data_IF_504679948950
#
_entry.id   IF_504679948950
#
_cell.length_a   1.000
_cell.length_b   1.000
_cell.length_c   1.000
_cell.angle_alpha   90.00
_cell.angle_beta   90.00
_cell.angle_gamma   90.00
#
_symmetry.space_group_name_H-M   'P 1'
#
loop_
_entity.id
_entity.type
_entity.pdbx_description
1 polymer ?
#
# COMPACT_ATOMS: atom_id res chain seq x y z
N UNK A 1 11.23 1.28 -5.92
CA UNK A 1 9.25 1.07 -6.20
C UNK A 1 9.42 3.06 -6.37
N UNK A 2 8.54 3.42 -7.27
CA UNK A 2 8.24 5.00 -7.27
C UNK A 2 6.78 5.34 -7.26
N UNK A 3 7.12 5.99 -6.06
CA UNK A 3 5.81 6.76 -5.38
C UNK A 3 5.39 8.03 -6.55
N UNK A 4 3.89 8.47 -6.30
CA UNK A 4 3.59 10.07 -7.35
C UNK A 4 2.88 10.74 -5.94
N UNK A 5 3.16 11.85 -6.44
CA UNK A 5 1.98 12.90 -5.70
C UNK A 5 0.52 12.72 -5.95
N UNK A 6 -0.10 12.70 -4.80
CA UNK A 6 -1.72 13.09 -5.38
C UNK A 6 -2.43 13.94 -4.86
N UNK A 7 -2.79 14.44 -5.96
CA UNK A 7 -3.72 15.82 -5.43
C UNK A 7 -5.02 15.02 -5.20
N UNK A 8 -6.25 16.05 -4.58
CA UNK A 8 -7.11 15.70 -3.61
C UNK A 8 -7.52 15.26 -3.00
N UNK A 9 -6.59 14.78 -2.25
CA UNK A 9 -6.97 13.66 -0.69
C UNK A 9 -5.67 13.65 0.15
N UNK A 10 -5.94 14.36 1.33
CA UNK A 10 -5.19 14.20 2.38
C UNK A 10 -4.60 13.57 2.97
N UNK A 11 -5.25 12.11 2.92
CA UNK A 11 -4.91 11.00 3.57
C UNK A 11 -4.38 9.64 2.87
N UNK A 12 -4.37 9.97 2.06
CA UNK A 12 -3.70 8.87 1.03
C UNK A 12 -2.35 8.31 1.16
N UNK A 13 -1.42 7.08 1.20
CA UNK A 13 -0.52 6.45 1.67
C UNK A 13 0.06 6.29 0.34
N UNK A 14 1.39 7.25 0.19
CA UNK A 14 2.44 7.00 -0.83
C UNK A 14 2.34 5.78 -1.83
N UNK A 15 2.35 4.67 -1.48
CA UNK A 15 2.76 3.14 -2.00
C UNK A 15 1.23 2.67 -2.47
N UNK A 16 -0.17 3.16 -2.23
CA UNK A 16 -1.34 2.42 -2.35
C UNK A 16 -1.22 3.04 -4.21
N UNK A 17 -0.65 3.71 -5.17
CA UNK A 17 -0.58 3.67 -6.39
C UNK A 17 0.93 4.51 -6.47
N UNK A 18 1.54 3.03 -7.09
CA UNK A 18 3.45 3.13 -7.48
C UNK A 18 3.86 2.19 -8.10
N UNK A 19 4.47 2.75 -8.65
CA UNK A 19 5.56 1.60 -9.78
C UNK A 19 6.11 0.50 -9.28
N UNK A 20 6.43 -0.06 -8.98
CA UNK A 20 7.22 -1.76 -8.80
C UNK A 20 8.09 -2.35 -9.76
N UNK A 21 8.92 -2.07 -10.01
CA UNK A 21 10.05 -2.78 -10.24
C UNK A 21 10.01 -4.19 -10.32
N UNK A 22 10.10 -4.90 -11.11
CA UNK A 22 9.72 -6.77 -11.54
C UNK A 22 11.46 -7.31 -10.41
N UNK A 23 12.45 -6.73 -10.28
CA UNK A 23 13.38 -7.03 -9.28
C UNK A 23 13.52 -7.16 -7.72
N UNK A 24 12.28 -6.31 -7.25
CA UNK A 24 11.21 -5.29 -6.27
C UNK A 24 10.76 -6.99 -6.07
N UNK A 25 9.50 -6.78 -7.31
CA UNK A 25 8.22 -7.75 -6.64
C UNK A 25 8.91 -9.07 -6.75
N UNK A 26 9.85 -9.60 -7.18
CA UNK A 26 10.73 -10.89 -6.89
C UNK A 26 11.15 -11.77 -5.67
N UNK A 27 10.73 -10.70 -4.35
CA UNK A 27 10.44 -10.50 -3.00
C UNK A 27 9.46 -11.77 -2.33
N UNK A 28 8.42 -11.49 -3.07
CA UNK A 28 7.13 -11.53 -3.11
C UNK A 28 7.12 -12.94 -3.50
N UNK A 29 6.64 -14.09 -2.43
CA UNK A 29 5.88 -14.89 -2.91
C UNK A 29 4.81 -14.94 -3.73
N UNK A 30 4.93 -16.17 -4.81
CA UNK A 30 3.84 -15.72 -6.40
C UNK A 30 4.05 -14.04 -6.69
N UNK A 31 4.91 -13.33 -6.59
CA UNK A 31 4.52 -12.04 -6.38
C UNK A 31 3.31 -10.94 -6.05
N UNK A 32 2.37 -11.99 -4.96
CA UNK A 32 1.73 -10.92 -4.43
C UNK A 32 2.54 -9.89 -3.48
N UNK A 33 2.26 -9.03 -3.96
CA UNK A 33 2.61 -7.60 -3.57
C UNK A 33 2.17 -6.96 -2.32
N UNK A 34 1.16 -7.33 -2.42
CA UNK A 34 -0.18 -7.26 -1.02
C UNK A 34 0.11 -8.64 0.07
N UNK A 35 0.35 -7.91 1.50
CA UNK A 35 0.14 -9.15 2.54
C UNK A 35 -1.08 -9.71 2.29
N UNK A 36 -1.45 -11.09 2.36
CA UNK A 36 -2.80 -11.69 1.89
C UNK A 36 -3.07 -12.11 3.39
N UNK A 37 -2.84 -11.14 4.79
CA UNK A 37 -3.76 -11.67 5.59
C UNK A 37 -4.60 -10.39 5.91
N UNK A 38 -3.99 -9.06 4.85
CA UNK A 38 -4.82 -8.03 5.13
C UNK A 38 -6.19 -8.04 3.95
N UNK A 39 -7.44 -7.59 4.42
CA UNK A 39 -8.34 -7.32 3.35
C UNK A 39 -8.50 -6.20 2.45
N UNK A 40 -7.79 -4.98 2.67
CA UNK A 40 -7.90 -4.21 1.65
C UNK A 40 -6.89 -3.19 2.13
N UNK A 41 -6.38 -3.37 3.57
CA UNK A 41 -5.29 -2.03 4.34
C UNK A 41 -3.82 -2.22 4.03
N UNK A 42 -3.37 -2.81 3.21
CA UNK A 42 -1.67 -3.64 3.15
C UNK A 42 -0.86 -2.59 2.30
N UNK A 43 -1.23 -1.51 1.56
CA UNK A 43 -0.17 -0.78 0.81
C UNK A 43 1.34 -0.23 1.48
N UNK A 44 0.93 0.10 2.59
CA UNK A 44 2.45 0.67 3.61
C UNK A 44 3.64 -0.02 3.73
N UNK A 45 2.96 -1.16 3.63
CA UNK A 45 4.61 -2.78 4.03
C UNK A 45 5.08 -2.20 2.53
N UNK A 46 5.07 -2.18 1.58
CA UNK A 46 5.56 -1.89 0.38
C UNK A 46 6.84 -0.50 0.44
N UNK A 47 6.28 0.13 1.15
CA UNK A 47 6.68 1.21 1.47
C UNK A 47 8.16 1.01 2.64
N UNK A 48 7.67 0.37 3.49
CA UNK A 48 8.65 0.46 4.71
C UNK A 48 9.83 -0.70 4.30
N UNK A 49 9.06 -1.40 3.56
CA UNK A 49 10.48 -2.75 3.06
C UNK A 49 11.49 -1.85 1.59
N UNK A 50 10.75 -1.18 0.75
CA UNK A 50 11.39 0.09 0.26
C UNK A 50 12.50 0.61 0.81
N UNK A 51 11.82 1.83 1.98
CA UNK A 51 12.95 2.15 2.46
C UNK A 51 13.76 1.63 3.55
N UNK A 52 13.20 0.35 3.66
CA UNK A 52 14.36 -0.05 4.70
C UNK A 52 15.70 -0.95 3.64
N UNK A 53 15.13 -1.15 2.39
CA UNK A 53 16.27 -2.09 1.16
C UNK A 53 16.89 -0.37 0.02
N UNK A 54 16.17 0.99 1.26
CA UNK A 54 16.87 2.18 0.15
C UNK A 54 16.60 1.84 -1.34
N UNK A 55 15.25 1.82 -1.63
CA UNK A 55 14.82 1.31 -3.04
C UNK A 55 13.14 2.20 -2.97
N UNK A 56 13.61 2.88 -1.91
CA UNK A 56 11.73 4.01 -2.60
C UNK A 56 12.43 5.40 -2.90
N UNK A 57 11.64 5.82 -3.51
CA UNK A 57 11.75 7.43 -4.42
C UNK A 57 10.28 7.86 -4.66
N UNK A 58 10.11 9.25 -4.67
CA UNK A 58 8.87 10.05 -4.96
C UNK A 58 9.64 10.59 -6.17
N UNK A 59 8.47 10.62 -6.78
CA UNK A 59 8.46 11.33 -8.21
C UNK A 59 7.49 12.83 -8.12
N UNK A 60 7.68 13.56 -7.77
CA UNK A 60 7.19 15.08 -7.36
C UNK A 60 6.49 16.13 -9.04
N UNK A 61 6.85 15.49 -9.84
CA UNK A 61 6.55 16.26 -11.47
C UNK A 61 5.28 14.71 -11.84
N UNK A 62 4.99 13.90 -11.65
CA UNK A 62 4.22 13.46 -11.64
C UNK A 62 2.84 13.31 -10.46
N UNK A 63 2.08 14.20 -11.12
CA UNK A 63 0.98 13.96 -9.91
C UNK A 63 -0.36 13.54 -10.66
N UNK A 64 -1.04 12.86 -10.15
CA UNK A 64 -2.06 11.88 -9.90
C UNK A 64 -3.37 12.33 -9.24
N UNK A 65 -4.75 12.83 -10.20
CA UNK A 65 -5.72 13.18 -9.39
C UNK A 65 -6.63 12.16 -9.01
N UNK A 66 -6.57 11.98 -7.53
CA UNK A 66 -7.03 10.59 -7.06
C UNK A 66 -8.64 11.10 -6.49
N UNK A 67 -9.76 10.53 -7.53
CA UNK A 67 -11.47 10.48 -7.23
C UNK A 67 -12.13 9.96 -6.51
N UNK A 68 -11.89 10.55 -4.92
CA UNK A 68 -12.22 9.54 -4.28
C UNK A 68 -13.41 9.08 -3.62
N UNK A 69 -13.87 8.26 -3.37
CA UNK A 69 -15.46 7.97 -3.60
C UNK A 69 -16.44 8.99 -2.17
N UNK A 70 -15.50 8.88 -1.35
CA UNK A 70 -15.98 9.91 -0.37
C UNK A 70 -16.41 11.35 -0.34
N UNK A 71 -15.78 12.06 -1.76
CA UNK A 71 -16.44 13.24 -2.58
C UNK A 71 -17.01 12.84 -3.40
N UNK A 72 -16.85 11.64 -4.01
CA UNK A 72 -18.07 11.54 -5.05
C UNK A 72 -18.47 10.44 -4.86
N UNK A 73 -19.64 10.81 -3.93
CA UNK A 73 -20.25 9.38 -3.39
C UNK A 73 -21.06 8.45 -4.32
N UNK A 74 -21.79 8.59 -5.74
CA UNK A 74 -22.13 8.20 -6.83
C UNK A 74 -20.85 7.16 -7.36
N UNK A 75 -19.43 6.90 -6.81
CA UNK A 75 -18.61 6.34 -7.28
C UNK A 75 -18.71 4.82 -6.36
N UNK A 76 -19.39 5.18 -4.95
CA UNK A 76 -19.30 3.74 -3.79
C UNK A 76 -19.57 2.68 -4.14
N UNK A 77 -18.55 1.86 -4.66
CA UNK A 77 -18.87 0.57 -5.26
C UNK A 77 -18.83 -0.12 -4.23
N UNK A 78 -19.24 -1.78 -4.09
CA UNK A 78 -18.68 -2.48 -3.21
C UNK A 78 -17.75 -3.07 -2.41
N UNK A 79 -16.08 -2.82 -2.95
CA UNK A 79 -15.22 -2.54 -2.67
C UNK A 79 -14.64 -1.67 -1.28
N UNK A 80 -15.62 -0.60 -1.89
CA UNK A 80 -15.03 0.92 -0.91
C UNK A 80 -16.11 0.95 0.42
N UNK A 81 -17.16 -0.36 0.34
CA UNK A 81 -18.02 -0.20 1.46
C UNK A 81 -17.71 -1.64 2.46
N UNK A 82 -16.74 -2.74 1.45
CA UNK A 82 -16.25 -3.66 2.12
C UNK A 82 -15.12 -3.56 2.87
N UNK A 83 -13.90 -2.62 1.76
CA UNK A 83 -13.05 -2.31 3.12
C UNK A 83 -12.94 -1.51 4.50
N UNK A 84 -14.47 -0.68 4.57
CA UNK A 84 -14.46 -0.01 5.21
C UNK A 84 -15.11 -0.97 6.42
N UNK A 85 -15.94 -2.20 6.26
CA UNK A 85 -16.32 -3.22 7.46
C UNK A 85 -14.68 -3.93 7.94
N UNK A 86 -13.68 -4.04 7.03
CA UNK A 86 -12.99 -4.70 7.71
C UNK A 86 -11.37 -3.54 8.07
N UNK A 87 -11.81 -2.29 7.48
CA UNK A 87 -10.80 -1.60 8.05
C UNK A 87 -10.11 -1.29 9.51
N UNK A 88 -11.22 -1.46 10.80
CA UNK A 88 -10.60 -2.05 12.08
C UNK A 88 -9.71 -2.83 12.48
N UNK A 89 -10.35 -3.80 11.64
CA UNK A 89 -9.19 -5.15 11.66
C UNK A 89 -8.00 -5.30 11.29
N UNK A 90 -7.90 -4.61 9.95
CA UNK A 90 -6.70 -4.38 9.07
C UNK A 90 -5.98 -3.26 9.89
N UNK A 91 -6.40 -2.40 10.15
CA UNK A 91 -5.41 -1.71 11.34
C UNK A 91 -5.05 -1.97 12.79
N UNK A 92 -5.66 -3.35 13.14
CA UNK A 92 -5.11 -3.60 14.58
C UNK A 92 -4.39 -4.84 13.82
N UNK A 93 -4.19 -5.46 12.83
CA UNK A 93 -3.24 -6.60 12.38
C UNK A 93 -2.21 -5.98 11.39
N UNK A 94 -1.52 -4.35 11.27
CA UNK A 94 -0.85 -3.61 10.81
C UNK A 94 -0.21 -3.35 11.84
N UNK A 95 -0.44 -2.91 13.17
CA UNK A 95 -0.32 -2.78 14.45
C UNK A 95 0.42 -3.60 15.29
N UNK A 96 -0.01 -4.93 14.91
CA UNK A 96 0.61 -6.18 15.62
C UNK A 96 1.53 -6.62 14.76
N UNK A 97 1.78 -6.46 13.60
CA UNK A 97 2.38 -6.58 12.61
C UNK A 97 3.78 -5.54 13.06
N UNK A 98 3.49 -4.68 13.27
CA UNK A 98 4.76 -3.18 13.39
C UNK A 98 5.24 -3.95 14.52
N UNK A 99 4.71 -3.81 15.95
CA UNK A 99 4.82 -4.02 16.96
C UNK A 99 6.13 -5.43 17.31
N UNK A 100 5.61 -6.70 15.82
CA UNK A 100 6.76 -7.67 15.85
C UNK A 100 7.88 -7.46 15.15
N UNK A 101 7.86 -6.20 14.56
CA UNK A 101 8.98 -5.74 13.68
C UNK A 101 8.81 -6.49 11.86
N UNK A 102 7.66 -6.83 11.59
CA UNK A 102 7.36 -7.90 10.49
C UNK A 102 7.11 -7.04 9.17
N UNK A 103 7.64 -7.06 8.62
CA UNK A 103 7.58 -6.46 7.36
C UNK A 103 7.09 -7.36 5.85
N UNK A 104 6.30 -7.44 4.99
CA UNK A 104 6.12 -8.57 4.14
C UNK A 104 7.26 -8.19 2.51
N UNK A 105 7.63 -9.35 2.33
CA UNK A 105 8.10 -9.26 1.60
C UNK A 105 10.09 -8.92 2.00
N UNK A 106 9.99 -9.17 3.60
CA UNK A 106 11.16 -9.11 3.92
C UNK A 106 12.17 -10.10 4.58
N UNK A 107 11.38 -11.28 4.18
CA UNK A 107 12.40 -12.34 4.28
C UNK A 107 13.92 -12.66 3.42
N UNK A 108 14.50 -12.62 4.03
CA UNK A 108 15.57 -13.18 3.24
C UNK A 108 15.83 -13.94 1.53
N UNK A 109 16.01 -13.13 0.05
CA UNK A 109 15.52 -14.14 -0.59
C UNK A 109 17.01 -15.39 -0.80
N UNK A 110 16.28 -16.99 -0.93
CA UNK A 110 17.51 -17.74 -1.01
C UNK A 110 17.75 -17.73 -2.04
#
# INVERSE_FOLDING_TARGET
VLAFQIDGVSNYHESGVALVGQKFLQRYPDKQLFFPGYYHFGCQEIAWLARKLGRFQSEERLRLTHFHPAFHKHLIDQTHREARVYSERDHALIKERQAKGLIWGDAPND
#
